data_IF_663563204970
#
_entry.id   IF_663563204970
#
_cell.length_a   1.000
_cell.length_b   1.000
_cell.length_c   1.000
_cell.angle_alpha   90.00
_cell.angle_beta   90.00
_cell.angle_gamma   90.00
#
_symmetry.space_group_name_H-M   'P 1'
#
loop_
_entity.id
_entity.type
_entity.pdbx_description
1 polymer ?
#
# COMPACT_ATOMS: atom_id res chain seq x y z
N UNK A 1 -65.92 -68.27 -23.29
CA UNK A 1 -64.42 -67.88 -23.32
C UNK A 1 -64.36 -67.71 -22.00
N UNK A 2 -63.37 -68.40 -21.50
CA UNK A 2 -63.71 -67.60 -19.80
C UNK A 2 -62.49 -66.77 -19.81
N UNK A 3 -62.66 -65.56 -19.35
CA UNK A 3 -61.63 -64.16 -19.11
C UNK A 3 -60.92 -64.54 -17.70
N UNK A 4 -59.68 -65.51 -17.83
CA UNK A 4 -58.77 -65.53 -16.81
C UNK A 4 -58.41 -63.84 -16.12
N UNK A 5 -58.86 -63.17 -15.31
CA UNK A 5 -57.93 -62.23 -14.94
C UNK A 5 -56.87 -62.57 -13.69
N UNK A 6 -55.84 -62.93 -13.78
CA UNK A 6 -54.68 -62.89 -13.15
C UNK A 6 -54.86 -61.47 -12.13
N UNK A 7 -56.07 -61.34 -11.26
CA UNK A 7 -55.51 -60.49 -10.11
C UNK A 7 -54.06 -61.00 -9.51
N UNK A 8 -53.00 -60.83 -9.12
CA UNK A 8 -52.16 -60.66 -8.82
C UNK A 8 -51.89 -60.06 -7.64
N UNK A 9 -52.91 -60.06 -6.89
CA UNK A 9 -52.94 -59.62 -5.41
C UNK A 9 -51.48 -59.20 -4.67
N UNK A 10 -50.51 -58.50 -4.79
CA UNK A 10 -49.20 -58.35 -4.10
C UNK A 10 -49.87 -58.08 -2.59
N UNK A 11 -49.48 -59.18 -1.97
CA UNK A 11 -49.13 -59.70 -0.46
C UNK A 11 -48.30 -58.21 0.21
N UNK A 12 -49.53 -58.02 1.28
CA UNK A 12 -48.96 -56.81 2.13
C UNK A 12 -47.24 -56.96 2.33
N UNK A 13 -46.58 -58.18 2.74
CA UNK A 13 -45.15 -58.20 2.42
C UNK A 13 -44.29 -57.77 1.32
N UNK A 14 -45.34 -57.82 0.00
CA UNK A 14 -44.34 -57.43 -1.23
C UNK A 14 -44.79 -56.07 -1.20
N UNK A 15 -45.72 -55.62 -1.07
CA UNK A 15 -46.41 -54.16 -0.82
C UNK A 15 -45.12 -53.16 -0.43
N UNK A 16 -44.75 -53.52 0.95
CA UNK A 16 -43.73 -52.79 2.45
C UNK A 16 -42.88 -53.18 1.31
N UNK A 17 -42.36 -54.48 1.40
CA UNK A 17 -40.78 -54.59 -0.09
C UNK A 17 -40.38 -53.52 -1.37
N UNK A 18 -41.83 -53.50 -1.78
CA UNK A 18 -41.89 -52.49 -2.72
C UNK A 18 -41.96 -50.76 -2.59
N UNK A 19 -42.52 -50.43 -0.91
CA UNK A 19 -42.16 -49.45 -0.82
C UNK A 19 -40.68 -48.93 -0.36
N UNK A 20 -40.41 -49.68 0.31
CA UNK A 20 -38.75 -49.55 1.38
C UNK A 20 -37.92 -49.70 -0.38
N UNK A 21 -37.99 -50.55 -1.26
CA UNK A 21 -36.72 -50.36 -2.46
C UNK A 21 -37.45 -49.31 -2.90
N UNK A 22 -38.29 -48.73 -2.92
CA UNK A 22 -39.22 -47.43 -3.56
C UNK A 22 -38.12 -45.92 -2.71
N UNK A 23 -38.29 -45.97 -1.44
CA UNK A 23 -37.91 -44.99 -0.90
C UNK A 23 -36.30 -45.18 -0.67
N UNK A 24 -35.38 -46.21 -0.61
CA UNK A 24 -34.05 -46.84 -1.03
C UNK A 24 -33.64 -46.25 -2.31
N UNK A 25 -34.09 -46.32 -3.29
CA UNK A 25 -33.97 -45.80 -5.00
C UNK A 25 -34.55 -44.33 -4.69
N UNK A 26 -35.43 -43.81 -3.96
CA UNK A 26 -35.16 -42.21 -4.24
C UNK A 26 -34.35 -41.54 -3.07
N UNK A 27 -34.08 -42.17 -2.06
CA UNK A 27 -32.43 -41.65 -1.13
C UNK A 27 -31.40 -42.15 -2.11
N UNK A 28 -31.25 -43.25 -3.30
CA UNK A 28 -29.90 -43.05 -3.81
C UNK A 28 -30.44 -41.63 -4.86
N UNK A 29 -31.02 -41.24 -4.84
CA UNK A 29 -31.44 -40.37 -6.32
C UNK A 29 -31.54 -38.81 -6.03
N UNK A 30 -31.87 -38.74 -4.71
CA UNK A 30 -32.24 -37.67 -4.12
C UNK A 30 -30.72 -36.80 -2.96
N UNK A 31 -29.96 -38.01 -2.38
CA UNK A 31 -28.75 -37.89 -1.30
C UNK A 31 -27.77 -37.21 -2.39
N UNK A 32 -27.48 -37.48 -3.60
CA UNK A 32 -26.18 -36.56 -4.01
C UNK A 32 -27.04 -35.17 -4.43
N UNK A 33 -27.91 -34.90 -4.65
CA UNK A 33 -28.52 -33.47 -4.81
C UNK A 33 -28.64 -33.17 -3.51
N UNK A 34 -28.91 -33.31 -2.73
CA UNK A 34 -29.11 -32.74 -0.89
C UNK A 34 -27.60 -32.39 -0.80
N UNK A 35 -26.49 -33.93 -0.80
CA UNK A 35 -25.36 -33.40 -0.37
C UNK A 35 -24.68 -32.51 -0.78
N UNK A 36 -24.51 -32.20 -2.56
CA UNK A 36 -24.34 -31.16 -2.95
C UNK A 36 -24.44 -29.98 -2.35
N UNK A 37 -26.21 -29.79 -2.27
CA UNK A 37 -26.63 -28.11 -2.22
C UNK A 37 -26.32 -28.24 -0.02
N UNK A 38 -25.92 -28.83 0.37
CA UNK A 38 -25.33 -28.93 1.65
C UNK A 38 -23.38 -28.87 1.57
N UNK A 39 -22.94 -29.64 0.39
CA UNK A 39 -21.79 -28.81 0.38
C UNK A 39 -21.04 -27.60 -0.49
N UNK A 40 -22.30 -26.96 -1.06
CA UNK A 40 -22.00 -25.71 -1.48
C UNK A 40 -21.32 -24.62 0.21
N UNK A 41 -19.91 -24.96 -0.12
CA UNK A 41 -19.16 -24.24 0.92
C UNK A 41 -18.84 -23.21 0.19
N UNK A 42 -20.49 -21.84 0.73
CA UNK A 42 -20.40 -20.08 0.35
C UNK A 42 -19.34 -20.03 -0.03
N UNK A 43 -19.40 -19.33 -1.39
CA UNK A 43 -18.16 -18.98 -2.38
C UNK A 43 -18.20 -17.51 -2.00
N UNK A 44 -17.56 -16.68 -1.24
CA UNK A 44 -17.05 -15.70 -1.12
C UNK A 44 -15.63 -14.80 -1.42
N UNK A 45 -15.73 -14.20 -2.26
CA UNK A 45 -14.15 -12.87 -2.38
C UNK A 45 -14.82 -11.86 -1.45
N UNK A 46 -13.46 -12.10 -0.17
CA UNK A 46 -13.53 -10.46 0.79
C UNK A 46 -12.60 -9.39 -0.01
N UNK A 47 -13.18 -8.30 -0.07
CA UNK A 47 -12.46 -7.12 -0.66
C UNK A 47 -12.02 -6.61 0.34
N UNK A 48 -11.11 -6.12 1.07
CA UNK A 48 -10.46 -5.82 2.22
C UNK A 48 -9.56 -4.20 1.57
N UNK A 49 -10.40 -3.04 2.23
CA UNK A 49 -10.19 -2.06 1.86
C UNK A 49 -8.58 -1.42 2.57
N UNK A 50 -7.70 -0.54 2.09
CA UNK A 50 -6.56 -0.19 2.31
C UNK A 50 -6.24 1.36 1.88
N UNK A 51 -7.14 2.08 2.96
CA UNK A 51 -7.19 3.31 2.47
C UNK A 51 -6.28 4.55 2.99
N UNK A 52 -5.78 5.49 2.63
CA UNK A 52 -5.28 6.90 3.23
C UNK A 52 -4.01 6.17 3.82
N UNK A 53 -3.36 7.00 5.21
CA UNK A 53 -2.12 6.97 5.70
C UNK A 53 -1.61 5.90 6.44
N UNK A 54 -1.12 4.97 5.88
CA UNK A 54 -0.50 3.45 7.14
C UNK A 54 -0.01 4.18 8.55
N UNK A 55 -0.99 3.85 9.48
CA UNK A 55 -0.33 4.29 10.99
C UNK A 55 -1.10 2.32 11.61
N UNK A 56 -1.15 2.98 13.10
CA UNK A 56 -1.26 1.82 13.67
C UNK A 56 -2.41 1.11 14.18
N UNK A 57 -3.57 2.47 13.66
CA UNK A 57 -5.06 2.39 13.72
C UNK A 57 -5.60 1.45 12.33
N UNK A 58 -5.29 1.97 11.56
CA UNK A 58 -5.42 1.21 10.02
C UNK A 58 -4.58 -0.66 9.83
N UNK A 59 -3.56 -0.59 10.60
CA UNK A 59 -3.21 -1.94 11.09
C UNK A 59 -3.48 -2.92 11.98
N UNK A 60 -4.16 -2.26 13.06
CA UNK A 60 -5.02 -3.04 13.56
C UNK A 60 -6.10 -3.69 12.97
N UNK A 61 -6.63 -2.50 12.68
CA UNK A 61 -7.73 -2.88 11.41
C UNK A 61 -7.75 -4.07 10.19
N UNK A 62 -6.94 -3.89 9.70
CA UNK A 62 -6.39 -4.89 8.59
C UNK A 62 -5.79 -6.24 9.14
N UNK A 63 -5.53 -6.28 10.51
CA UNK A 63 -5.01 -7.48 11.12
C UNK A 63 -6.07 -7.97 11.79
N UNK A 64 -7.10 -7.11 12.17
CA UNK A 64 -8.34 -7.63 12.53
C UNK A 64 -8.95 -8.47 11.52
N UNK A 65 -9.38 -7.69 10.59
CA UNK A 65 -10.37 -8.27 9.52
C UNK A 65 -9.57 -9.72 8.67
N UNK A 66 -8.36 -9.53 8.30
CA UNK A 66 -7.50 -10.88 7.48
C UNK A 66 -7.79 -11.65 8.58
N UNK A 67 -7.53 -11.61 10.16
CA UNK A 67 -7.77 -12.53 10.70
C UNK A 67 -9.34 -13.50 11.15
N UNK A 68 -10.02 -12.30 11.03
CA UNK A 68 -11.67 -13.20 10.97
C UNK A 68 -11.96 -13.80 9.77
N UNK A 69 -11.35 -13.17 8.38
CA UNK A 69 -11.22 -14.00 7.26
C UNK A 69 -10.89 -15.11 7.45
N UNK A 70 -9.47 -15.47 7.90
CA UNK A 70 -8.66 -16.69 8.26
C UNK A 70 -9.77 -17.34 8.62
N UNK A 71 -10.68 -17.04 9.80
CA UNK A 71 -11.38 -17.35 10.57
C UNK A 71 -13.02 -18.70 9.83
N UNK A 72 -12.81 -17.77 8.61
CA UNK A 72 -14.14 -17.79 8.16
C UNK A 72 -14.40 -18.37 6.75
N UNK A 73 -14.59 -19.74 7.10
CA UNK A 73 -14.67 -21.49 6.08
C UNK A 73 -15.46 -20.35 5.22
N UNK A 74 -16.10 -19.20 5.39
CA UNK A 74 -17.41 -19.23 3.85
C UNK A 74 -16.34 -17.73 2.90
N UNK A 75 -15.30 -17.75 3.27
CA UNK A 75 -14.48 -16.72 2.36
C UNK A 75 -13.39 -17.63 1.80
N UNK A 76 -13.31 -17.88 0.54
CA UNK A 76 -12.40 -18.69 -0.35
C UNK A 76 -11.28 -18.09 -0.62
N UNK A 77 -11.32 -16.73 -0.95
CA UNK A 77 -10.18 -15.70 -1.40
C UNK A 77 -10.17 -14.22 -0.66
N UNK A 78 -8.87 -13.55 -0.89
CA UNK A 78 -9.28 -12.06 -0.68
C UNK A 78 -8.28 -11.42 -1.84
N UNK A 79 -9.35 -10.08 -2.00
CA UNK A 79 -8.35 -8.90 -2.92
C UNK A 79 -8.32 -7.83 -1.48
N UNK A 80 -6.96 -7.41 -1.59
CA UNK A 80 -6.55 -6.18 -1.40
C UNK A 80 -6.82 -4.88 -1.95
N UNK A 81 -8.14 -3.83 -1.78
CA UNK A 81 -8.06 -2.93 -2.75
C UNK A 81 -7.29 -1.82 -1.87
N UNK A 82 -6.14 -1.06 -2.70
CA UNK A 82 -5.02 -0.69 -1.88
C UNK A 82 -4.95 0.55 -2.49
N UNK A 83 -5.23 1.99 -1.74
CA UNK A 83 -5.22 3.39 -2.12
C UNK A 83 -3.89 4.00 -0.81
N UNK A 84 -2.98 3.98 -0.91
CA UNK A 84 -2.00 4.59 0.31
C UNK A 84 -0.88 5.28 0.08
N UNK A 85 -0.27 6.30 0.04
CA UNK A 85 1.29 6.91 0.14
C UNK A 85 2.08 5.77 0.89
N UNK A 86 1.87 5.20 2.16
CA UNK A 86 2.51 4.54 2.74
C UNK A 86 2.49 4.95 4.20
N UNK A 87 3.14 4.76 5.23
CA UNK A 87 3.85 5.46 6.48
C UNK A 87 4.27 4.99 7.88
N UNK A 88 4.14 4.61 8.87
CA UNK A 88 4.58 4.16 9.86
C UNK A 88 5.44 2.70 9.45
N UNK A 89 6.38 2.88 9.57
CA UNK A 89 7.41 1.12 9.26
C UNK A 89 6.63 0.24 10.05
N UNK A 90 6.42 0.33 11.26
CA UNK A 90 6.04 -1.04 12.34
C UNK A 90 4.64 -0.95 11.84
N UNK A 91 3.91 -0.58 11.71
CA UNK A 91 2.45 -0.78 11.11
C UNK A 91 2.31 -1.13 9.96
N UNK A 92 3.34 -0.69 8.43
CA UNK A 92 3.57 -1.60 7.82
C UNK A 92 4.07 -3.55 7.75
N UNK A 93 4.87 -3.28 8.38
CA UNK A 93 5.51 -4.84 8.92
C UNK A 93 4.38 -5.57 9.25
N UNK A 94 3.29 -4.88 10.16
CA UNK A 94 2.24 -5.64 11.04
C UNK A 94 0.97 -6.37 9.76
N UNK A 95 1.16 -5.11 8.48
CA UNK A 95 0.32 -5.76 7.67
C UNK A 95 0.83 -6.37 7.05
N UNK A 96 2.03 -6.27 6.35
CA UNK A 96 2.94 -7.49 5.60
C UNK A 96 2.82 -9.04 6.45
N UNK A 97 2.83 -8.91 8.36
CA UNK A 97 2.53 -10.03 8.46
C UNK A 97 1.90 -10.44 8.09
N UNK A 98 0.49 -9.83 8.23
CA UNK A 98 -0.92 -10.19 8.44
C UNK A 98 -1.27 -10.61 6.56
N UNK A 99 -0.59 -9.98 5.58
CA UNK A 99 -0.79 -10.44 4.72
C UNK A 99 -0.76 -11.87 4.12
N UNK A 100 0.42 -12.16 4.44
CA UNK A 100 1.86 -12.88 4.34
C UNK A 100 0.97 -14.46 5.20
N UNK A 101 0.21 -14.33 6.36
CA UNK A 101 -0.30 -15.23 6.99
C UNK A 101 -1.56 -15.49 5.90
N UNK A 102 -2.34 -14.63 5.39
CA UNK A 102 -3.28 -14.78 4.77
C UNK A 102 -2.76 -15.54 3.23
N UNK A 103 -1.97 -15.32 2.76
CA UNK A 103 -1.18 -15.95 1.75
C UNK A 103 -1.01 -17.60 1.70
N UNK A 104 -0.85 -17.84 2.84
CA UNK A 104 -0.56 -19.10 2.92
C UNK A 104 -1.56 -19.65 3.14
N UNK A 105 -2.89 -19.68 3.22
CA UNK A 105 -3.80 -20.12 3.70
C UNK A 105 -5.19 -20.08 2.70
N UNK A 106 -5.52 -19.11 1.99
CA UNK A 106 -5.96 -18.85 0.59
C UNK A 106 -5.12 -17.97 -0.28
N UNK A 107 -5.59 -17.67 -1.47
CA UNK A 107 -5.61 -16.76 -2.40
C UNK A 107 -5.33 -15.11 -1.99
N UNK A 108 -4.72 -14.62 -2.68
CA UNK A 108 -4.49 -13.31 -1.72
C UNK A 108 -4.17 -12.03 -3.22
N UNK A 109 -5.18 -11.14 -4.03
CA UNK A 109 -4.55 -10.37 -4.82
C UNK A 109 -4.95 -9.04 -4.60
N UNK A 110 -3.59 -8.49 -4.71
CA UNK A 110 -3.91 -7.17 -4.15
C UNK A 110 -4.17 -5.85 -5.37
N UNK A 111 -4.89 -5.69 -5.31
CA UNK A 111 -5.50 -4.59 -6.97
C UNK A 111 -4.87 -3.35 -6.21
N UNK A 112 -4.13 -2.19 -6.61
CA UNK A 112 -4.02 -0.31 -6.14
C UNK A 112 -4.52 0.06 -7.08
N UNK A 113 -4.92 1.17 -6.39
CA UNK A 113 -6.12 1.59 -7.43
C UNK A 113 -5.51 3.19 -7.57
N UNK A 114 -5.15 3.87 -6.72
CA UNK A 114 -4.40 5.13 -7.52
C UNK A 114 -2.66 4.94 -7.37
N UNK A 115 -2.66 4.44 -5.85
CA UNK A 115 -1.08 4.40 -5.43
C UNK A 115 -0.64 3.55 -4.31
N UNK A 116 0.05 2.49 -4.23
CA UNK A 116 0.50 1.81 -3.06
C UNK A 116 2.39 2.09 -3.36
N UNK A 117 2.25 2.95 -2.50
CA UNK A 117 3.80 3.57 -2.03
C UNK A 117 4.45 3.07 -0.78
N UNK A 118 6.08 2.56 -0.88
CA UNK A 118 6.59 2.95 0.56
C UNK A 118 5.72 1.80 1.22
N UNK A 119 5.88 2.31 2.73
CA UNK A 119 4.68 1.07 3.64
C UNK A 119 3.50 0.22 2.79
N UNK A 120 2.95 1.18 2.02
CA UNK A 120 1.95 0.27 1.49
C UNK A 120 2.32 -0.89 0.24
N UNK A 121 3.56 -0.84 -0.44
CA UNK A 121 4.05 -1.57 -0.95
C UNK A 121 4.57 -3.09 -0.25
N UNK A 122 5.12 -2.47 0.77
CA UNK A 122 5.72 -2.98 1.82
C UNK A 122 4.18 -4.11 2.43
N UNK A 123 3.29 -3.48 2.60
CA UNK A 123 2.28 -4.07 3.14
C UNK A 123 1.67 -5.06 1.92
N UNK A 124 1.33 -4.88 1.00
CA UNK A 124 0.86 -5.64 -0.09
C UNK A 124 1.46 -6.39 -0.95
N UNK A 125 3.15 -6.68 -0.53
CA UNK A 125 4.14 -7.55 -1.24
C UNK A 125 4.13 -9.52 -1.05
N UNK A 126 3.39 -9.27 -0.12
CA UNK A 126 3.35 -10.98 0.33
C UNK A 126 1.40 -11.58 -0.57
N UNK A 127 1.29 -10.77 -1.30
CA UNK A 127 0.12 -10.93 -2.09
C UNK A 127 0.74 -11.49 -3.09
N UNK A 128 -0.02 -12.66 -3.54
CA UNK A 128 -0.03 -13.38 -4.72
C UNK A 128 0.55 -13.02 -5.91
N UNK A 129 -0.27 -12.20 -6.37
CA UNK A 129 -0.42 -11.04 -7.16
C UNK A 129 -0.47 -9.77 -7.44
N UNK A 130 0.12 -8.70 -7.83
CA UNK A 130 -0.20 -7.07 -7.45
C UNK A 130 -0.61 -7.27 -9.16
N UNK A 131 -2.35 -6.51 -8.90
CA UNK A 131 -2.47 -5.88 -10.32
C UNK A 131 -2.42 -3.99 -10.01
N UNK A 132 -2.68 -3.47 -11.08
CA UNK A 132 -2.33 -2.19 -11.23
C UNK A 132 -2.95 -1.50 -12.68
N UNK A 133 -3.66 -0.41 -12.21
CA UNK A 133 -4.08 0.34 -13.39
C UNK A 133 -2.64 0.96 -14.49
N UNK A 134 -3.09 1.06 -15.47
CA UNK A 134 -1.83 1.97 -16.52
C UNK A 134 -0.81 3.17 -15.60
N UNK A 135 -1.57 3.81 -14.59
CA UNK A 135 -1.56 5.16 -13.91
C UNK A 135 -1.30 4.81 -12.56
N UNK A 136 -1.97 3.76 -12.16
CA UNK A 136 -1.32 3.44 -11.22
C UNK A 136 0.23 3.88 -10.65
N UNK A 137 0.38 4.15 -8.97
CA UNK A 137 2.08 4.26 -8.91
C UNK A 137 2.38 3.46 -7.92
N UNK A 138 3.33 2.40 -8.18
CA UNK A 138 4.13 2.05 -6.69
C UNK A 138 5.46 1.77 -6.75
N UNK A 139 6.09 1.06 -5.46
CA UNK A 139 7.01 0.97 -5.48
C UNK A 139 7.12 2.13 -4.20
N UNK A 140 8.37 3.38 -4.23
CA UNK A 140 9.12 4.09 -3.02
C UNK A 140 9.41 3.18 -2.01
N UNK A 141 10.38 1.94 -2.17
CA UNK A 141 10.90 0.58 -1.22
C UNK A 141 12.35 1.52 -0.66
N UNK A 142 11.82 2.22 0.19
CA UNK A 142 12.59 2.77 1.43
C UNK A 142 12.25 3.79 2.25
N UNK A 143 12.87 4.40 3.10
CA UNK A 143 12.66 5.31 4.21
C UNK A 143 12.44 6.78 3.89
N UNK A 144 11.86 7.11 4.14
CA UNK A 144 11.16 9.25 4.24
C UNK A 144 11.39 9.59 5.71
N UNK A 145 11.98 10.06 6.00
CA UNK A 145 12.48 9.95 7.73
C UNK A 145 12.88 11.68 7.60
N UNK A 146 12.65 12.64 8.77
CA UNK A 146 12.86 14.24 9.06
C UNK A 146 14.98 13.67 9.19
N UNK A 147 15.18 14.81 8.82
CA UNK A 147 17.12 14.86 9.66
C UNK A 147 16.99 14.47 10.85
N UNK A 148 17.78 13.54 11.30
CA UNK A 148 17.87 13.12 12.64
C UNK A 148 18.78 14.98 13.44
N UNK A 149 18.53 15.13 14.52
CA UNK A 149 19.17 16.16 15.60
C UNK A 149 19.94 15.51 16.90
N UNK A 150 20.75 15.83 16.89
CA UNK A 150 21.30 15.98 17.83
C UNK A 150 20.80 16.01 19.91
N UNK A 151 20.51 15.46 20.57
CA UNK A 151 19.43 15.61 21.99
C UNK A 151 20.89 15.27 23.41
N UNK A 152 20.88 16.24 23.83
CA UNK A 152 21.53 16.87 24.83
C UNK A 152 21.18 15.46 26.26
N UNK A 153 22.29 15.43 26.53
CA UNK A 153 22.39 14.17 27.71
C UNK A 153 20.93 14.71 28.79
N UNK A 154 20.39 13.79 29.27
CA UNK A 154 19.15 13.92 30.86
C UNK A 154 20.17 13.13 31.16
N UNK A 155 20.07 13.97 33.16
CA UNK A 155 20.50 13.35 34.09
C UNK A 155 19.38 12.03 34.67
N UNK A 156 20.44 11.20 35.23
CA UNK A 156 19.74 9.82 35.67
C UNK A 156 19.24 9.01 34.53
N UNK A 157 19.77 8.88 33.00
CA UNK A 157 19.78 7.40 32.34
C UNK A 157 20.15 6.10 32.90
N UNK A 158 19.70 5.31 32.85
CA UNK A 158 20.12 3.73 33.18
C UNK A 158 21.21 3.34 32.81
N UNK A 159 21.57 4.10 31.36
CA UNK A 159 22.20 3.02 30.61
C UNK A 159 22.71 4.18 29.35
N UNK A 160 24.11 4.32 28.35
CA UNK A 160 24.71 4.90 27.36
C UNK A 160 23.52 5.30 26.54
N UNK A 161 22.72 4.57 25.79
CA UNK A 161 22.05 4.95 24.93
C UNK A 161 20.61 5.27 25.39
N UNK A 162 20.61 5.76 26.59
CA UNK A 162 19.25 6.33 27.23
C UNK A 162 19.91 8.07 27.02
N UNK A 163 21.31 8.52 27.43
CA UNK A 163 21.74 9.61 27.35
C UNK A 163 22.10 10.70 26.47
N UNK A 164 21.00 10.70 25.46
CA UNK A 164 20.97 11.50 24.19
C UNK A 164 21.14 10.59 23.37
N UNK A 165 21.04 11.41 21.79
CA UNK A 165 21.75 11.04 20.39
C UNK A 165 21.95 11.87 19.92
N UNK A 166 23.19 11.52 18.89
CA UNK A 166 23.60 12.15 17.78
C UNK A 166 22.97 12.52 16.50
N UNK A 167 23.54 12.83 15.29
CA UNK A 167 22.88 12.23 14.10
C UNK A 167 23.56 11.50 13.49
N UNK A 168 24.94 11.05 13.64
CA UNK A 168 25.78 9.73 13.10
C UNK A 168 24.61 8.62 13.55
N UNK A 169 24.43 8.21 14.89
CA UNK A 169 23.77 7.39 15.20
C UNK A 169 22.29 7.28 14.87
N UNK A 170 21.36 8.58 14.81
CA UNK A 170 20.08 8.95 13.50
C UNK A 170 20.30 8.53 12.73
N UNK A 171 21.03 8.69 11.29
CA UNK A 171 21.35 8.36 10.16
C UNK A 171 21.37 6.83 10.38
N UNK A 172 22.28 6.21 10.99
CA UNK A 172 23.00 4.75 10.90
C UNK A 172 21.16 3.82 11.44
N UNK A 173 20.47 4.32 12.28
CA UNK A 173 19.10 3.97 12.23
C UNK A 173 18.17 3.93 11.51
N UNK A 174 18.26 5.32 10.86
CA UNK A 174 17.52 5.33 9.08
C UNK A 174 18.24 4.29 8.84
N UNK A 175 18.95 4.36 7.91
CA UNK A 175 19.98 3.22 6.93
C UNK A 175 19.07 1.86 7.24
N UNK A 176 19.52 1.84 8.56
CA UNK A 176 19.22 0.55 9.29
C UNK A 176 17.72 0.13 8.39
N UNK A 177 16.76 0.79 9.13
CA UNK A 177 15.41 0.57 8.39
C UNK A 177 15.13 0.50 7.08
N UNK A 178 15.81 1.94 6.37
CA UNK A 178 15.66 1.65 4.87
C UNK A 178 16.00 0.20 4.34
N UNK A 179 17.49 -0.53 4.73
CA UNK A 179 17.98 -1.83 4.25
C UNK A 179 17.03 -2.79 4.44
N UNK A 180 16.75 -2.85 5.89
CA UNK A 180 15.58 -3.97 6.42
C UNK A 180 14.31 -3.77 5.24
N UNK A 181 13.81 -2.76 5.00
CA UNK A 181 12.85 -2.49 3.83
C UNK A 181 13.45 -3.09 2.48
N UNK A 182 14.64 -2.66 1.96
CA UNK A 182 14.86 -3.20 0.82
C UNK A 182 15.24 -5.01 0.90
N UNK A 183 15.84 -5.42 1.75
CA UNK A 183 16.08 -6.71 2.61
C UNK A 183 14.49 -7.42 2.22
N UNK A 184 13.76 -7.06 2.81
CA UNK A 184 12.64 -7.77 3.47
C UNK A 184 11.66 -8.00 1.58
N UNK A 185 11.90 -6.74 0.42
CA UNK A 185 11.22 -7.00 -0.42
C UNK A 185 12.07 -8.17 -1.40
N UNK A 186 13.27 -7.76 -1.62
CA UNK A 186 14.38 -8.91 -1.76
C UNK A 186 13.91 -9.99 -1.75
N UNK A 187 13.78 -10.28 -0.37
CA UNK A 187 13.13 -11.62 0.19
C UNK A 187 12.12 -12.33 -0.38
N UNK A 188 11.24 -11.04 -0.61
CA UNK A 188 9.76 -11.63 -0.84
C UNK A 188 9.62 -11.71 -2.19
N UNK A 189 9.59 -10.56 -3.25
CA UNK A 189 9.95 -10.92 -4.78
C UNK A 189 10.83 -10.35 -5.58
N UNK A 190 12.23 -10.67 -4.89
CA UNK A 190 13.20 -10.83 -5.49
C UNK A 190 13.75 -11.03 -6.83
N UNK A 191 13.11 -12.38 -7.24
CA UNK A 191 12.78 -12.82 -8.06
C UNK A 191 12.29 -12.57 -9.52
N UNK A 192 11.25 -11.57 -9.10
CA UNK A 192 10.26 -10.95 -9.57
C UNK A 192 10.80 -9.70 -10.14
N UNK A 193 11.75 -9.21 -9.53
CA UNK A 193 12.61 -7.25 -9.83
C UNK A 193 13.24 -7.79 -11.32
N UNK A 194 13.61 -7.00 -12.07
CA UNK A 194 13.97 -7.22 -13.28
C UNK A 194 15.30 -6.24 -13.22
N UNK A 195 15.32 -5.50 -11.87
CA UNK A 195 16.46 -4.77 -11.79
C UNK A 195 17.13 -5.55 -10.26
N UNK A 196 18.59 -5.15 -9.89
CA UNK A 196 19.19 -5.29 -8.72
C UNK A 196 18.73 -4.57 -8.03
N UNK A 197 18.98 -5.27 -6.83
CA UNK A 197 18.74 -4.56 -5.35
C UNK A 197 19.02 -3.61 -4.89
N UNK A 198 20.31 -2.60 -5.96
CA UNK A 198 21.27 -1.09 -5.89
C UNK A 198 20.14 -0.43 -6.79
N UNK A 199 19.04 -0.84 -7.52
CA UNK A 199 18.41 -0.08 -8.40
C UNK A 199 16.65 -0.36 -7.36
N UNK A 200 16.68 -1.14 -6.64
CA UNK A 200 15.13 -1.18 -6.25
C UNK A 200 15.40 -0.25 -4.80
N UNK A 201 16.96 -0.28 -3.98
CA UNK A 201 16.96 0.68 -3.13
C UNK A 201 17.18 2.23 -3.72
N UNK A 202 16.76 2.68 -4.97
CA UNK A 202 17.06 4.11 -4.68
C UNK A 202 15.60 4.64 -4.83
N UNK A 203 14.68 3.50 -4.15
CA UNK A 203 13.22 4.32 -3.69
C UNK A 203 12.45 4.90 -4.71
N UNK A 204 12.61 4.28 -5.97
CA UNK A 204 11.61 5.05 -7.48
C UNK A 204 10.25 4.59 -7.33
N UNK A 205 9.47 5.62 -7.99
CA UNK A 205 8.07 5.51 -8.15
C UNK A 205 7.70 4.57 -9.26
N UNK A 206 6.96 3.68 -9.43
CA UNK A 206 6.86 3.39 -11.47
C UNK A 206 5.11 3.50 -11.69
N UNK A 207 5.23 3.86 -12.51
CA UNK A 207 3.54 3.99 -13.20
C UNK A 207 3.61 2.25 -13.34
N UNK A 208 2.27 1.99 -13.23
CA UNK A 208 2.04 0.59 -13.65
C UNK A 208 2.10 0.16 -14.93
N UNK A 209 2.11 0.68 -15.80
CA UNK A 209 2.83 0.19 -17.01
C UNK A 209 4.28 -0.30 -16.88
N UNK A 210 5.11 0.65 -16.18
CA UNK A 210 6.86 0.25 -16.08
C UNK A 210 6.78 -0.31 -14.72
N UNK A 211 5.87 -0.65 -13.93
CA UNK A 211 5.84 -1.34 -12.67
C UNK A 211 5.60 -2.69 -13.05
N UNK A 212 4.85 -3.29 -14.27
CA UNK A 212 5.01 -4.65 -14.38
C UNK A 212 6.39 -4.86 -15.36
N UNK A 213 6.34 -4.32 -15.95
CA UNK A 213 7.74 -3.99 -16.94
C UNK A 213 9.17 -4.54 -16.24
N UNK A 214 9.39 -3.96 -14.92
CA UNK A 214 9.93 -3.74 -13.91
C UNK A 214 10.14 -4.66 -12.51
N UNK A 215 8.67 -5.52 -12.79
CA UNK A 215 8.47 -6.54 -11.58
C UNK A 215 8.11 -6.26 -10.37
N UNK A 216 7.75 -4.87 -10.15
CA UNK A 216 7.00 -4.21 -9.04
C UNK A 216 5.84 -4.35 -9.04
N UNK A 217 4.74 -4.92 -10.32
CA UNK A 217 3.48 -5.78 -10.30
C UNK A 217 3.31 -6.64 -11.07
N UNK A 218 2.41 -7.40 -10.97
CA UNK A 218 2.34 -8.53 -12.07
C UNK A 218 1.65 -8.66 -13.20
N UNK A 219 0.35 -7.74 -12.99
CA UNK A 219 -0.58 -7.52 -14.00
C UNK A 219 -0.96 -5.91 -14.41
N UNK A 220 -1.58 -5.69 -15.29
CA UNK A 220 -2.64 -4.35 -15.31
C UNK A 220 -3.94 -5.03 -15.76
N UNK A 221 -4.49 -4.90 -14.63
CA UNK A 221 -5.68 -4.89 -14.26
C UNK A 221 -6.65 -3.85 -13.58
N UNK A 222 -8.43 -3.63 -13.12
CA UNK A 222 -8.81 -3.57 -12.22
C UNK A 222 -8.98 -4.32 -11.35
N UNK A 223 -9.71 -3.93 -10.26
CA UNK A 223 -10.21 -4.40 -9.22
C UNK A 223 -11.37 -5.39 -9.73
N UNK A 224 -12.19 -5.16 -10.57
CA UNK A 224 -13.02 -6.51 -10.98
C UNK A 224 -12.01 -7.73 -11.67
N UNK A 225 -10.87 -7.17 -12.30
CA UNK A 225 -10.23 -8.22 -12.93
C UNK A 225 -9.28 -8.69 -11.55
N UNK A 226 -8.40 -8.31 -10.50
CA UNK A 226 -7.92 -9.52 -9.65
C UNK A 226 -9.56 -9.42 -9.00
N UNK A 227 -10.62 -9.52 -8.55
CA UNK A 227 -11.24 -10.16 -8.31
C UNK A 227 -11.88 -11.44 -8.90
N UNK A 228 -11.62 -11.56 -10.06
CA UNK A 228 -12.31 -12.07 -11.24
C UNK A 228 -10.94 -13.86 -10.85
N UNK A 229 -10.06 -13.07 -10.58
CA UNK A 229 -8.87 -13.81 -10.84
C UNK A 229 -8.21 -14.66 -9.07
N UNK A 230 -8.88 -13.81 -8.25
CA UNK A 230 -9.00 -14.40 -6.49
C UNK A 230 -10.17 -15.32 -6.32
N UNK A 231 -11.43 -15.69 -7.40
CA UNK A 231 -12.39 -16.28 -7.31
C UNK A 231 -11.77 -17.72 -8.30
N UNK A 232 -10.73 -17.54 -9.44
CA UNK A 232 -10.42 -18.51 -10.07
C UNK A 232 -9.22 -19.56 -9.71
N UNK A 233 -8.45 -18.80 -8.38
CA UNK A 233 -7.48 -19.37 -7.24
C UNK A 233 -8.07 -20.46 -6.70
N UNK A 234 -9.31 -19.75 -6.22
CA UNK A 234 -9.98 -20.37 -5.01
C UNK A 234 -11.04 -21.59 -5.79
N UNK A 235 -11.40 -21.42 -7.21
CA UNK A 235 -11.86 -22.81 -7.58
C UNK A 235 -13.63 -22.07 -7.31
N UNK A 236 -13.81 -20.67 -7.08
CA UNK A 236 -15.05 -20.89 -7.14
C UNK A 236 -15.93 -20.43 -8.09
N UNK A 237 -17.34 -21.02 -8.25
CA UNK A 237 -18.29 -21.24 -9.38
C UNK A 237 -18.79 -19.84 -9.05
N UNK A 238 -20.53 -19.90 -8.53
CA UNK A 238 -20.74 -18.60 -8.43
C UNK A 238 -20.50 -18.10 -7.07
N UNK A 239 -19.61 -16.99 -7.08
CA UNK A 239 -19.42 -16.03 -5.76
C UNK A 239 -20.32 -14.93 -5.57
N UNK A 240 -20.37 -14.51 -3.96
CA UNK A 240 -20.77 -13.40 -3.76
C UNK A 240 -18.98 -12.28 -3.57
N UNK A 241 -18.78 -10.85 -3.92
CA UNK A 241 -18.22 -10.09 -3.40
C UNK A 241 -18.59 -9.17 -2.04
N UNK A 242 -17.85 -9.45 -0.68
CA UNK A 242 -17.94 -8.33 0.53
C UNK A 242 -17.06 -8.01 0.83
N UNK A 243 -17.32 -6.85 0.51
CA UNK A 243 -16.38 -5.40 0.81
C UNK A 243 -16.44 -4.80 2.00
N UNK A 244 -14.77 -5.26 3.20
CA UNK A 244 -14.80 -4.61 4.11
C UNK A 244 -14.08 -3.33 3.96
N UNK A 245 -14.57 -2.15 4.73
CA UNK A 245 -13.69 -1.10 4.75
C UNK A 245 -12.95 -1.40 5.96
N UNK A 246 -11.64 -0.77 6.09
CA UNK A 246 -10.32 -0.85 7.00
C UNK A 246 -10.63 0.82 7.07
N UNK A 247 -10.37 1.30 8.23
CA UNK A 247 -10.18 2.68 8.54
C UNK A 247 -11.06 3.36 9.47
N UNK A 248 -10.87 4.27 10.27
CA UNK A 248 -12.15 4.89 10.93
C UNK A 248 -13.86 4.95 9.75
N UNK A 249 -14.75 4.13 10.87
CA UNK A 249 -15.61 4.23 10.37
C UNK A 249 -16.48 5.73 10.23
N UNK A 250 -16.60 6.11 8.87
CA UNK A 250 -16.92 7.14 8.38
C UNK A 250 -18.15 7.66 8.94
N UNK A 251 -18.72 7.38 9.79
CA UNK A 251 -20.38 7.82 10.26
C UNK A 251 -20.23 9.05 9.84
N UNK A 252 -21.40 9.43 9.31
CA UNK A 252 -21.59 10.63 9.10
C UNK A 252 -21.26 11.93 10.16
N UNK A 253 -20.26 12.12 9.79
CA UNK A 253 -19.69 13.67 10.79
C UNK A 253 -21.16 14.32 10.97
N UNK A 254 -21.30 14.99 12.47
CA UNK A 254 -21.35 16.02 13.08
C UNK A 254 -21.50 17.56 12.38
N UNK A 255 -21.91 17.60 11.48
CA UNK A 255 -21.54 19.08 11.33
C UNK A 255 -21.87 20.25 12.45
N UNK A 256 -20.94 20.80 13.05
CA UNK A 256 -20.95 21.82 13.93
C UNK A 256 -20.45 22.95 13.36
N UNK A 257 -21.22 24.12 13.24
CA UNK A 257 -21.18 25.78 12.88
C UNK A 257 -20.73 26.13 13.63
N UNK A 258 -19.07 26.65 13.84
CA UNK A 258 -19.13 27.54 14.57
C UNK A 258 -18.71 29.19 14.28
N UNK A 259 -18.77 30.03 15.03
CA UNK A 259 -18.70 31.20 14.38
C UNK A 259 -17.39 31.83 13.48
N UNK A 260 -16.88 31.02 13.69
CA UNK A 260 -15.40 31.52 11.90
C UNK A 260 -15.56 29.89 10.86
N UNK A 261 -16.64 28.69 11.36
CA UNK A 261 -16.04 27.75 9.95
C UNK A 261 -16.89 26.65 10.30
N UNK A 262 -17.76 25.88 8.91
CA UNK A 262 -18.05 24.43 9.31
C UNK A 262 -17.02 23.54 9.81
N UNK A 263 -17.49 22.90 11.33
CA UNK A 263 -16.00 21.60 11.45
C UNK A 263 -16.97 20.36 11.73
N UNK A 264 -16.31 19.27 10.48
CA UNK A 264 -16.68 18.09 10.62
C UNK A 264 -16.68 17.58 12.09
N UNK A 265 -17.28 16.71 12.59
CA UNK A 265 -16.61 16.19 13.77
C UNK A 265 -16.67 14.23 13.62
N UNK A 266 -15.76 13.44 13.50
CA UNK A 266 -16.17 12.25 13.03
C UNK A 266 -15.99 10.82 14.50
N UNK A 267 -16.46 11.30 15.93
CA UNK A 267 -16.74 10.41 16.81
C UNK A 267 -17.95 10.89 18.28
N UNK A 268 -17.63 9.62 18.47
CA UNK A 268 -19.39 9.18 19.00
C UNK A 268 -18.99 10.21 21.02
N UNK A 269 -17.81 10.74 21.27
CA UNK A 269 -17.08 11.49 22.05
C UNK A 269 -15.58 11.92 21.98
N UNK A 270 -15.38 13.05 21.14
CA UNK A 270 -13.94 13.39 20.44
C UNK A 270 -13.53 14.23 21.37
N UNK A 271 -12.20 14.06 21.75
CA UNK A 271 -11.26 14.67 22.59
C UNK A 271 -10.74 15.75 21.10
N UNK A 272 -10.32 16.83 22.15
CA UNK A 272 -9.96 18.40 21.25
C UNK A 272 -8.95 17.92 20.01
N UNK A 273 -8.32 16.58 19.96
CA UNK A 273 -7.56 16.35 18.41
C UNK A 273 -8.39 16.11 17.28
N UNK A 274 -9.60 15.71 17.97
CA UNK A 274 -10.51 15.23 16.46
C UNK A 274 -11.46 15.81 15.63
N UNK A 275 -10.77 16.93 15.56
CA UNK A 275 -11.63 18.07 15.50
C UNK A 275 -10.86 19.03 13.71
N UNK A 276 -11.12 18.08 12.82
CA UNK A 276 -10.68 18.68 11.93
C UNK A 276 -11.04 19.98 10.87
N UNK A 277 -10.25 21.22 10.97
CA UNK A 277 -11.03 22.16 10.02
C UNK A 277 -11.02 22.06 8.62
N UNK A 278 -12.20 21.98 7.85
CA UNK A 278 -12.33 21.72 6.58
C UNK A 278 -11.70 23.17 5.70
N UNK A 279 -11.27 22.63 5.14
CA UNK A 279 -10.31 23.43 3.72
C UNK A 279 -11.38 24.32 3.17
N UNK A 280 -10.93 25.91 2.94
CA UNK A 280 -12.00 26.44 2.58
C UNK A 280 -11.37 26.08 0.33
N UNK A 281 -12.61 25.89 -0.23
CA UNK A 281 -12.57 26.64 -1.80
C UNK A 281 -11.59 26.34 -2.63
N UNK A 282 -11.66 25.06 -3.80
CA UNK A 282 -11.47 24.53 -4.23
C UNK A 282 -10.84 26.04 -5.27
N UNK A 283 -9.23 26.25 -5.58
CA UNK A 283 -8.57 27.30 -6.26
C UNK A 283 -8.56 26.20 -7.98
N UNK A 284 -8.99 26.43 -8.68
CA UNK A 284 -8.62 25.97 -10.20
C UNK A 284 -7.22 26.76 -10.65
N UNK A 285 -6.58 25.86 -10.37
CA UNK A 285 -4.90 26.19 -10.82
C UNK A 285 -5.11 25.94 -12.33
N UNK A 286 -4.74 26.70 -13.36
CA UNK A 286 -4.69 26.28 -14.50
C UNK A 286 -3.15 25.26 -14.86
N UNK A 287 -3.69 24.72 -16.01
CA UNK A 287 -3.36 22.96 -16.07
C UNK A 287 -1.48 23.20 -16.13
N UNK A 288 -0.77 21.68 -15.14
CA UNK A 288 -0.18 21.99 -15.19
C UNK A 288 0.64 21.64 -16.60
N UNK A 289 1.66 22.61 -17.22
CA UNK A 289 2.56 22.33 -18.68
C UNK A 289 2.91 21.26 -18.72
N UNK A 290 2.70 20.48 -19.95
CA UNK A 290 3.99 19.70 -20.92
C UNK A 290 5.22 20.19 -20.44
N UNK A 291 6.08 19.51 -20.49
CA UNK A 291 7.30 19.12 -20.38
C UNK A 291 7.54 18.59 -21.03
N UNK A 292 7.97 18.54 -22.22
CA UNK A 292 8.24 17.62 -23.60
C UNK A 292 10.41 17.22 -23.06
N UNK A 293 10.88 17.61 -22.80
CA UNK A 293 12.31 17.23 -22.46
C UNK A 293 12.37 17.90 -20.39
N UNK A 294 13.22 16.62 -20.56
CA UNK A 294 13.87 16.56 -18.61
C UNK A 294 15.22 16.99 -19.50
N UNK A 295 16.21 17.93 -19.37
CA UNK A 295 17.12 18.04 -19.32
C UNK A 295 17.72 18.08 -17.54
N UNK A 296 18.94 16.95 -17.57
CA UNK A 296 19.49 16.91 -16.23
C UNK A 296 20.82 18.33 -15.94
N UNK A 297 20.36 18.59 -15.29
CA UNK A 297 21.82 19.65 -14.62
C UNK A 297 22.47 19.53 -13.34
N UNK A 298 23.91 19.54 -13.51
CA UNK A 298 24.71 18.84 -12.77
C UNK A 298 25.04 20.34 -11.73
N UNK A 299 25.15 20.52 -10.50
CA UNK A 299 25.69 21.60 -9.71
C UNK A 299 26.79 22.34 -9.63
N UNK A 300 27.73 22.05 -11.21
CA UNK A 300 28.13 22.93 -11.72
C UNK A 300 27.35 24.00 -13.10
N UNK A 301 26.45 24.17 -12.76
CA UNK A 301 25.43 24.81 -13.89
C UNK A 301 24.86 26.63 -13.44
N UNK A 302 24.96 26.11 -11.93
CA UNK A 302 24.40 27.07 -11.24
C UNK A 302 25.78 28.23 -11.27
N UNK A 303 25.65 29.47 -11.81
CA UNK A 303 26.16 30.64 -11.68
C UNK A 303 25.97 31.11 -10.02
N UNK A 304 26.80 31.64 -9.74
CA UNK A 304 27.02 32.03 -7.91
C UNK A 304 26.26 33.18 -8.12
N UNK A 305 25.08 33.81 -7.97
CA UNK A 305 24.43 34.76 -7.87
C UNK A 305 25.08 36.09 -7.42
N UNK A 306 25.40 37.01 -7.58
CA UNK A 306 26.09 38.18 -6.85
C UNK A 306 25.43 38.96 -5.71
N UNK A 307 25.68 39.14 -4.53
CA UNK A 307 25.16 39.65 -3.23
C UNK A 307 25.22 41.22 -3.68
N UNK A 308 23.83 41.83 -3.70
CA UNK A 308 24.10 43.22 -3.73
C UNK A 308 23.22 43.47 -2.54
N UNK A 309 24.80 44.33 -1.27
CA UNK A 309 24.34 44.96 -0.58
C UNK A 309 24.31 46.14 -0.45
N UNK A 310 22.87 46.43 -0.40
CA UNK A 310 22.40 48.12 0.04
C UNK A 310 23.14 48.11 0.86
N UNK A 311 23.39 49.75 2.14
CA UNK A 311 23.61 50.81 1.09
C UNK A 311 23.07 51.57 2.78
N UNK A 312 24.24 52.35 2.93
CA UNK A 312 23.85 53.59 3.84
C UNK A 312 25.34 54.13 4.36
N UNK A 313 24.94 55.75 4.10
CA UNK A 313 26.44 56.70 3.26
C UNK A 313 27.11 57.10 4.71
N UNK A 314 28.31 57.73 4.44
CA UNK A 314 27.93 59.04 4.10
C UNK A 314 30.04 59.16 3.71
N UNK A 315 30.41 60.38 2.86
CA UNK A 315 31.41 60.59 2.07
C UNK A 315 32.46 61.98 2.93
N UNK A 316 32.81 63.21 2.53
CA UNK A 316 34.11 62.75 1.37
C UNK A 316 35.36 63.37 1.76
N UNK A 317 36.21 63.13 0.40
CA UNK A 317 37.50 64.05 0.36
C UNK A 317 39.12 63.44 0.23
N UNK A 318 39.72 63.44 -0.38
CA UNK A 318 40.80 63.09 -0.56
C UNK A 318 41.37 63.22 -2.37
N UNK A 319 42.76 64.16 -2.12
CA UNK A 319 43.13 64.14 -3.62
C UNK A 319 44.76 63.64 -3.48
N UNK A 320 45.32 63.71 -4.73
CA UNK A 320 46.88 63.68 -4.90
C UNK A 320 47.49 61.75 -5.05
N UNK A 321 48.37 62.78 -5.91
CA UNK A 321 49.82 62.06 -6.11
C UNK A 321 50.27 60.56 -6.59
N UNK A 322 50.87 59.77 -7.57
CA UNK A 322 51.93 60.04 -8.58
C UNK A 322 53.06 59.63 -7.76
N UNK A 323 53.76 58.71 -8.92
CA UNK A 323 54.97 58.09 -8.60
C UNK A 323 55.23 56.67 -8.81
N UNK A 324 56.05 56.01 -9.05
CA UNK A 324 57.02 55.68 -10.25
C UNK A 324 57.27 54.34 -10.39
N UNK A 325 57.21 53.48 -11.51
CA UNK A 325 58.61 53.78 -12.03
C UNK A 325 59.41 52.77 -12.03
N UNK A 326 60.00 51.76 -13.39
CA UNK A 326 60.41 50.94 -13.72
C UNK A 326 60.46 49.19 -13.53
N UNK A 327 60.36 48.53 -14.43
CA UNK A 327 61.39 47.55 -15.29
C UNK A 327 61.52 46.24 -14.67
N UNK A 328 61.35 45.15 -15.29
CA UNK A 328 61.80 43.71 -15.22
C UNK A 328 61.39 42.86 -16.53
N UNK A 329 61.89 42.81 -17.46
CA UNK A 329 61.72 41.92 -18.65
C UNK A 329 61.92 40.56 -18.07
N UNK A 330 61.45 39.64 -18.85
CA UNK A 330 62.70 38.19 -19.44
C UNK A 330 61.41 37.15 -19.40
N UNK A 331 60.68 36.68 -20.38
CA UNK A 331 60.85 35.72 -21.68
C UNK A 331 61.58 34.33 -21.65
N UNK A 332 61.17 33.73 -22.44
CA UNK A 332 61.15 32.07 -22.55
C UNK A 332 60.66 31.37 -21.93
N UNK A 333 59.72 30.24 -22.40
CA UNK A 333 59.96 29.93 -23.72
C UNK A 333 60.40 28.34 -23.65
N UNK A 334 59.69 27.30 -24.20
CA UNK A 334 60.31 26.06 -24.82
C UNK A 334 59.46 24.88 -23.93
N UNK A 335 58.17 24.01 -24.87
CA UNK A 335 58.15 23.04 -25.20
C UNK A 335 58.35 21.81 -23.78
N UNK A 336 57.76 20.96 -23.66
CA UNK A 336 57.48 19.51 -23.82
C UNK A 336 56.30 19.04 -22.97
#
# INVERSE_FOLDING_TARGET
MSTDKLSTAITPRRQVAAVVLAAAVLGVVVAPSVYAATNETTDTVAVVEIDGPVNTALADDVESELASIRGNDSVGAVVLKIDTPGGAPVASERMYKAVQRTSQQMPVIASVQSMSASGGYYAMAPADDIYVLPTSQVGSIGLNAPSPGTSPPVSGPSGPDKAGGNEIQGWAEQQTLADTFVDAMMAERGDEFEMPREEVAQADVYLGTEAVRNGFADEIGSLNEAVHEAATRADLGDYRVDTRETGPERGFPILLRTDAQVVAVYANDPGYGDVEPMPSTYVHVDAVPHVDTVERFSGSDLEAGESTADGSGTGPAGNDTATGDTAGSLNGGVSA
#
